data_IF_392246262243
#
_entry.id   IF_392246262243
#
_cell.length_a   1.000
_cell.length_b   1.000
_cell.length_c   1.000
_cell.angle_alpha   90.00
_cell.angle_beta   90.00
_cell.angle_gamma   90.00
#
_symmetry.space_group_name_H-M   'P 1'
#
loop_
_entity.id
_entity.type
_entity.pdbx_description
1 polymer ?
#
# COMPACT_ATOMS: atom_id res chain seq x y z
N UNK A 1 -6.81 -4.57 -10.28
CA UNK A 1 -7.20 -5.78 -11.44
C UNK A 1 -6.17 -6.52 -10.42
N UNK A 2 -6.17 -7.87 -9.91
CA UNK A 2 -5.86 -9.08 -9.12
C UNK A 2 -4.59 -9.81 -9.82
N UNK A 3 -3.76 -9.73 -9.91
CA UNK A 3 -2.70 -10.64 -10.69
C UNK A 3 -2.42 -11.52 -9.61
N UNK A 4 -1.81 -12.80 -10.23
CA UNK A 4 -0.95 -14.06 -9.58
C UNK A 4 0.24 -13.41 -10.32
N UNK A 5 1.61 -13.50 -9.40
CA UNK A 5 2.62 -13.82 -9.97
C UNK A 5 3.35 -14.41 -9.52
N UNK A 6 4.37 -14.95 -10.37
CA UNK A 6 5.25 -16.08 -9.84
C UNK A 6 6.86 -15.90 -9.54
N UNK A 7 7.77 -15.83 -8.54
CA UNK A 7 8.81 -15.41 -8.85
C UNK A 7 9.73 -16.10 -9.69
N UNK A 8 9.22 -17.57 -9.44
CA UNK A 8 10.10 -18.59 -10.17
C UNK A 8 9.21 -19.33 -11.06
N UNK A 9 8.57 -18.89 -12.15
CA UNK A 9 7.62 -19.53 -13.32
C UNK A 9 8.47 -20.82 -13.64
N UNK A 10 9.75 -20.85 -14.30
CA UNK A 10 10.43 -21.86 -15.07
C UNK A 10 10.82 -23.13 -13.58
N UNK A 11 10.07 -22.93 -12.01
CA UNK A 11 10.10 -24.07 -11.51
C UNK A 11 8.79 -24.80 -11.83
N UNK A 12 7.72 -24.39 -12.42
CA UNK A 12 6.66 -24.75 -12.70
C UNK A 12 6.67 -26.05 -13.89
N UNK A 13 7.88 -26.15 -14.73
CA UNK A 13 7.89 -27.25 -15.43
C UNK A 13 8.62 -28.15 -15.09
N UNK A 14 9.17 -28.67 -13.78
CA UNK A 14 9.11 -29.41 -12.88
C UNK A 14 7.82 -30.32 -12.40
N UNK A 15 6.63 -29.77 -12.43
CA UNK A 15 5.71 -30.39 -12.40
C UNK A 15 5.38 -31.49 -13.72
N UNK A 16 5.80 -31.09 -14.61
CA UNK A 16 5.23 -31.86 -15.92
C UNK A 16 6.00 -33.57 -15.67
N UNK A 17 7.24 -33.24 -15.75
CA UNK A 17 7.95 -34.77 -15.06
C UNK A 17 7.52 -35.18 -13.83
N UNK A 18 6.65 -34.79 -12.73
CA UNK A 18 6.28 -35.29 -11.80
C UNK A 18 4.82 -35.84 -12.21
N UNK A 19 3.98 -35.17 -12.71
CA UNK A 19 2.58 -35.51 -13.56
C UNK A 19 2.92 -36.89 -14.16
N UNK A 20 3.72 -36.94 -14.95
CA UNK A 20 4.25 -38.17 -16.66
C UNK A 20 4.17 -39.59 -14.79
N UNK A 21 5.43 -39.27 -13.94
CA UNK A 21 5.70 -40.54 -13.03
C UNK A 21 4.18 -40.50 -12.19
N UNK A 22 2.95 -39.68 -11.67
CA UNK A 22 1.64 -40.18 -11.32
C UNK A 22 0.89 -40.90 -12.51
N UNK A 23 0.47 -40.32 -13.24
CA UNK A 23 -0.04 -41.08 -14.32
C UNK A 23 0.80 -42.31 -15.10
N UNK A 24 1.61 -42.46 -15.47
CA UNK A 24 2.13 -43.88 -15.31
C UNK A 24 2.17 -44.85 -14.08
N UNK A 25 2.35 -44.21 -12.46
CA UNK A 25 1.86 -45.28 -11.44
C UNK A 25 0.81 -45.74 -11.59
N UNK A 26 -0.75 -44.83 -11.65
CA UNK A 26 -1.62 -44.82 -11.68
C UNK A 26 -2.00 -46.00 -12.83
N UNK A 27 -1.34 -45.90 -14.36
CA UNK A 27 -1.84 -47.02 -15.00
C UNK A 27 -1.33 -48.58 -14.53
N UNK A 28 -0.30 -48.03 -13.88
CA UNK A 28 0.27 -49.33 -13.37
C UNK A 28 -0.70 -50.31 -12.36
N UNK A 29 -1.13 -49.21 -11.56
CA UNK A 29 -1.88 -49.61 -10.12
C UNK A 29 -3.01 -50.52 -11.39
N UNK A 30 -3.90 -49.56 -12.12
CA UNK A 30 -5.21 -50.68 -12.47
C UNK A 30 -5.03 -51.62 -13.48
N UNK A 31 -4.02 -51.55 -14.20
CA UNK A 31 -3.78 -53.07 -14.87
C UNK A 31 -3.55 -54.09 -13.64
N UNK A 32 -2.85 -54.05 -12.50
CA UNK A 32 -2.50 -54.71 -11.11
C UNK A 32 -3.95 -55.28 -10.50
N UNK A 33 -4.38 -54.20 -9.99
CA UNK A 33 -5.39 -54.71 -9.25
C UNK A 33 -7.21 -53.99 -9.48
N UNK A 34 -7.92 -54.82 -9.43
CA UNK A 34 -9.42 -53.80 -9.62
C UNK A 34 -10.22 -53.49 -9.00
N UNK A 35 -9.04 -52.80 -7.57
CA UNK A 35 -10.03 -51.91 -6.98
C UNK A 35 -9.88 -50.60 -7.26
N UNK A 36 -11.02 -49.95 -8.29
CA UNK A 36 -11.12 -48.68 -8.70
C UNK A 36 -11.30 -47.15 -8.17
N UNK A 37 -11.97 -47.81 -6.89
CA UNK A 37 -12.43 -46.53 -6.12
C UNK A 37 -11.46 -46.35 -4.99
N UNK A 38 -10.14 -47.36 -4.81
CA UNK A 38 -8.64 -46.76 -4.65
C UNK A 38 -8.20 -46.27 -5.44
N UNK A 39 -7.52 -47.02 -6.40
CA UNK A 39 -7.30 -46.49 -7.54
C UNK A 39 -6.80 -44.59 -7.76
N UNK A 40 -8.23 -44.47 -7.77
CA UNK A 40 -9.04 -43.11 -8.18
C UNK A 40 -8.44 -41.86 -7.06
N UNK A 41 -9.02 -42.61 -5.75
CA UNK A 41 -8.93 -41.33 -4.91
C UNK A 41 -7.31 -41.40 -4.49
N UNK A 42 -6.25 -42.73 -4.67
CA UNK A 42 -4.68 -42.41 -4.59
C UNK A 42 -4.27 -41.45 -5.80
N UNK A 43 -4.98 -41.48 -6.95
CA UNK A 43 -4.34 -40.83 -8.26
C UNK A 43 -4.66 -39.15 -7.79
N UNK A 44 -6.24 -38.87 -7.13
CA UNK A 44 -6.88 -37.47 -7.00
C UNK A 44 -5.77 -37.09 -5.93
N UNK A 45 -5.47 -37.81 -5.10
CA UNK A 45 -4.36 -37.29 -4.14
C UNK A 45 -2.98 -36.94 -4.55
N UNK A 46 -2.68 -37.98 -5.28
CA UNK A 46 -0.78 -37.71 -5.61
C UNK A 46 -0.84 -36.26 -6.55
N UNK A 47 -1.93 -35.97 -7.70
CA UNK A 47 -2.29 -35.15 -8.38
C UNK A 47 -2.44 -33.90 -7.19
N UNK A 48 -2.86 -33.67 -6.63
CA UNK A 48 -3.15 -32.30 -5.56
C UNK A 48 -2.22 -32.34 -5.02
N UNK A 49 -0.97 -33.53 -4.37
CA UNK A 49 0.15 -33.00 -3.79
C UNK A 49 1.27 -32.41 -5.13
N UNK A 50 1.09 -33.01 -6.15
CA UNK A 50 2.17 -32.48 -7.35
C UNK A 50 1.35 -31.26 -7.31
N UNK A 51 0.55 -30.22 -7.39
CA UNK A 51 -0.12 -29.21 -7.60
C UNK A 51 0.62 -28.46 -6.69
N UNK A 52 0.10 -28.48 -5.44
CA UNK A 52 0.55 -28.17 -4.36
C UNK A 52 2.31 -27.83 -4.13
N UNK A 53 2.95 -28.62 -4.35
CA UNK A 53 4.50 -29.03 -4.29
C UNK A 53 5.06 -27.94 -5.46
N UNK A 54 4.42 -28.21 -6.76
CA UNK A 54 4.73 -27.40 -7.64
C UNK A 54 4.21 -25.60 -7.29
N UNK A 55 3.08 -25.15 -6.98
CA UNK A 55 3.00 -23.88 -6.75
C UNK A 55 3.87 -22.90 -5.64
N UNK A 56 3.83 -24.25 -4.45
CA UNK A 56 4.92 -23.73 -3.47
C UNK A 56 5.83 -23.52 -3.95
N UNK A 57 6.67 -24.03 -4.66
CA UNK A 57 8.23 -23.95 -5.28
C UNK A 57 8.36 -22.45 -6.55
N UNK A 58 7.57 -22.23 -7.30
CA UNK A 58 7.09 -21.63 -7.74
C UNK A 58 7.00 -20.02 -7.15
N UNK A 59 7.09 -20.06 -5.71
CA UNK A 59 6.63 -18.87 -4.80
C UNK A 59 5.48 -18.20 -5.47
N UNK A 60 4.04 -18.51 -5.64
CA UNK A 60 3.11 -18.10 -6.22
C UNK A 60 2.89 -17.13 -5.12
N UNK A 61 2.64 -15.42 -5.47
CA UNK A 61 2.05 -14.51 -4.93
C UNK A 61 1.02 -13.76 -5.21
N UNK A 62 -0.04 -13.40 -4.49
CA UNK A 62 -1.01 -12.93 -4.80
C UNK A 62 -0.88 -11.10 -4.76
N UNK A 63 -0.68 -10.90 -5.99
CA UNK A 63 -0.58 -9.21 -5.65
C UNK A 63 -1.78 -8.59 -6.23
N UNK A 64 -2.36 -7.59 -5.24
CA UNK A 64 -2.88 -7.09 -5.71
C UNK A 64 -2.51 -5.91 -6.47
N UNK A 65 -2.78 -5.22 -7.33
CA UNK A 65 -2.62 -3.91 -7.85
C UNK A 65 -3.62 -2.45 -7.47
N UNK A 66 -2.97 -2.10 -6.30
CA UNK A 66 -3.32 -0.76 -6.34
C UNK A 66 -2.92 0.24 -7.20
N UNK A 67 -3.95 0.94 -7.50
CA UNK A 67 -4.04 1.99 -8.60
C UNK A 67 -4.35 3.19 -8.18
N UNK A 68 -5.14 3.40 -7.30
CA UNK A 68 -5.73 4.72 -6.39
C UNK A 68 -4.12 5.11 -5.56
N UNK A 69 -3.72 6.38 -5.77
CA UNK A 69 -2.90 7.09 -4.75
C UNK A 69 -3.42 8.10 -3.70
N UNK A 70 -3.39 8.27 -2.91
CA UNK A 70 -4.47 9.06 -1.62
C UNK A 70 -2.74 9.96 -1.42
N UNK A 71 -2.86 11.36 -1.49
CA UNK A 71 -2.04 12.11 -0.93
C UNK A 71 -2.50 13.17 -0.01
N UNK A 72 -1.97 13.40 1.37
CA UNK A 72 -1.92 14.12 2.45
C UNK A 72 -0.76 14.98 2.34
N UNK A 73 -1.26 16.22 2.16
CA UNK A 73 -0.47 17.75 2.12
C UNK A 73 -0.90 18.15 3.76
N UNK A 74 0.63 18.27 4.34
CA UNK A 74 0.84 18.70 5.58
C UNK A 74 1.03 19.99 5.58
N UNK A 75 0.41 20.93 5.75
CA UNK A 75 0.76 22.81 5.37
C UNK A 75 1.17 23.20 6.89
N UNK A 76 2.04 23.55 7.00
CA UNK A 76 2.40 24.29 8.13
C UNK A 76 1.83 25.77 8.39
N UNK A 77 0.80 26.11 8.94
CA UNK A 77 0.05 27.50 9.54
C UNK A 77 0.39 28.55 10.38
N UNK A 78 1.39 27.74 11.34
CA UNK A 78 2.66 28.57 12.61
C UNK A 78 2.71 30.06 12.23
N UNK A 79 2.46 30.65 13.15
CA UNK A 79 3.34 32.02 12.89
C UNK A 79 4.52 32.36 12.12
N UNK A 80 5.70 31.70 11.74
CA UNK A 80 6.67 31.40 11.32
C UNK A 80 6.08 31.41 9.88
N UNK A 81 5.16 30.50 9.50
CA UNK A 81 5.41 30.07 8.39
C UNK A 81 3.69 31.37 8.22
N UNK A 82 3.22 32.14 8.66
CA UNK A 82 2.08 32.59 8.21
C UNK A 82 2.35 33.66 7.12
N UNK A 83 3.57 34.41 6.87
CA UNK A 83 4.15 35.20 5.41
C UNK A 83 3.76 34.23 4.40
N UNK A 84 3.89 32.98 4.40
CA UNK A 84 4.07 31.99 3.11
C UNK A 84 2.87 31.18 2.73
N UNK A 85 2.01 31.61 3.52
CA UNK A 85 0.38 30.85 2.76
C UNK A 85 -0.31 31.32 1.93
N UNK A 86 0.23 32.05 1.09
CA UNK A 86 -0.24 32.50 -0.49
C UNK A 86 0.69 31.37 -1.39
N UNK A 87 1.88 30.89 -1.15
CA UNK A 87 2.80 30.42 -1.56
C UNK A 87 2.23 28.96 -1.47
N UNK A 88 2.13 28.64 -0.33
CA UNK A 88 1.64 27.46 0.29
C UNK A 88 0.24 26.82 -0.75
N UNK A 89 -1.06 28.04 -0.64
CA UNK A 89 -2.23 27.61 -1.73
C UNK A 89 -1.82 27.59 -2.78
N UNK A 90 -0.67 28.37 -3.46
CA UNK A 90 -0.03 27.90 -5.21
C UNK A 90 0.46 26.92 -5.24
N UNK A 91 1.28 26.38 -4.43
CA UNK A 91 2.11 25.00 -4.47
C UNK A 91 0.88 24.14 -4.32
N UNK A 92 -0.40 24.00 -3.10
CA UNK A 92 -1.03 22.97 -3.50
C UNK A 92 -2.04 23.06 -4.81
N UNK A 93 -2.80 24.13 -5.14
CA UNK A 93 -2.92 23.62 -6.50
C UNK A 93 -2.41 23.49 -7.78
N UNK A 94 -1.14 23.74 -7.84
CA UNK A 94 -0.05 23.53 -9.20
C UNK A 94 -0.16 21.88 -8.51
N UNK A 95 0.36 21.36 -7.63
CA UNK A 95 -0.04 19.81 -7.14
C UNK A 95 -1.35 19.07 -7.53
N UNK A 96 -2.29 19.49 -7.32
CA UNK A 96 -3.42 19.19 -7.81
C UNK A 96 -3.74 19.40 -9.45
N UNK A 97 -2.98 20.41 -10.11
CA UNK A 97 -3.36 20.40 -11.40
C UNK A 97 -1.78 19.27 -12.33
N UNK A 98 -0.97 18.56 -11.39
CA UNK A 98 0.03 17.53 -11.84
C UNK A 98 0.08 16.22 -11.06
N UNK A 99 -0.95 16.21 -10.54
CA UNK A 99 -1.26 14.75 -10.08
C UNK A 99 -1.63 13.76 -11.08
N UNK A 100 -1.60 12.27 -11.00
CA UNK A 100 -2.07 11.62 -12.08
C UNK A 100 -3.60 11.40 -11.71
N UNK A 101 -4.71 10.90 -12.63
CA UNK A 101 -5.56 10.86 -12.87
C UNK A 101 -6.45 9.95 -11.68
N UNK A 102 -5.81 9.26 -11.10
CA UNK A 102 -6.17 8.21 -10.40
C UNK A 102 -5.50 8.52 -8.76
N UNK A 103 -4.97 9.83 -8.91
CA UNK A 103 -4.64 10.17 -6.73
C UNK A 103 -5.49 11.05 -6.60
N UNK A 104 -5.57 11.16 -5.11
CA UNK A 104 -6.77 12.27 -4.80
C UNK A 104 -5.88 12.73 -3.47
N UNK A 105 -5.93 14.32 -3.67
CA UNK A 105 -5.47 15.21 -2.42
C UNK A 105 -6.56 15.48 -1.37
N UNK A 106 -5.68 15.34 -0.36
CA UNK A 106 -6.11 16.09 1.07
C UNK A 106 -5.56 17.14 1.94
N UNK A 107 -5.75 17.91 2.74
CA UNK A 107 -4.93 18.79 3.30
C UNK A 107 -5.38 18.88 4.64
N UNK A 108 -3.58 19.04 5.20
CA UNK A 108 -4.26 18.90 6.97
C UNK A 108 -3.19 20.11 7.20
N UNK A 109 -3.86 20.81 7.63
CA UNK A 109 -3.37 21.96 8.13
C UNK A 109 -2.59 21.54 9.87
N UNK A 110 -1.59 22.49 9.95
CA UNK A 110 -0.84 21.99 11.32
C UNK A 110 -0.33 23.19 12.31
N UNK A 111 -0.13 23.23 13.43
CA UNK A 111 0.65 24.49 14.43
C UNK A 111 0.75 23.75 15.19
N UNK A 112 0.17 24.65 16.59
CA UNK A 112 0.28 23.68 18.17
C UNK A 112 -0.58 22.44 18.03
N UNK A 113 -1.46 22.95 17.36
CA UNK A 113 -2.25 21.42 16.83
C UNK A 113 -2.69 21.08 15.60
N UNK A 114 -4.07 20.43 15.07
CA UNK A 114 -4.08 20.20 13.85
C UNK A 114 -5.75 19.71 13.14
N UNK A 115 -6.31 20.06 12.05
CA UNK A 115 -7.04 20.28 11.55
C UNK A 115 -7.06 19.50 9.96
N UNK A 116 -7.96 18.67 9.80
CA UNK A 116 -8.22 18.46 8.29
C UNK A 116 -9.32 19.31 7.85
N UNK A 117 -8.09 20.20 6.86
CA UNK A 117 -9.46 21.46 6.23
C UNK A 117 -10.09 20.55 5.08
N UNK A 118 -8.92 19.79 4.66
CA UNK A 118 -10.02 19.18 3.46
C UNK A 118 -9.52 17.68 3.19
N UNK A 119 -10.46 16.89 2.92
CA UNK A 119 -10.31 15.15 3.34
C UNK A 119 -9.87 14.78 1.45
N UNK A 120 -9.53 13.35 1.40
CA UNK A 120 -8.96 13.26 0.06
C UNK A 120 -10.17 13.30 -0.84
N UNK A 121 -10.47 13.87 -2.40
CA UNK A 121 -11.70 13.95 -2.97
C UNK A 121 -12.55 14.80 -3.02
N UNK A 122 -12.82 15.41 -2.36
CA UNK A 122 -13.37 16.51 -1.57
C UNK A 122 -12.17 18.01 -2.65
N UNK A 123 -13.43 19.11 -2.39
CA UNK A 123 -12.91 20.63 -3.19
C UNK A 123 -11.51 20.76 -2.47
N UNK A 124 -10.73 21.26 -2.44
CA UNK A 124 -9.33 22.03 -1.84
C UNK A 124 -9.82 23.59 -1.33
N UNK A 125 -9.61 23.98 -0.13
CA UNK A 125 -9.63 24.97 0.63
C UNK A 125 -8.33 25.63 1.09
N UNK A 126 -8.68 27.32 1.03
CA UNK A 126 -7.45 27.89 1.41
C UNK A 126 -6.62 27.41 2.49
N UNK A 127 -5.34 27.52 2.67
CA UNK A 127 -5.02 26.74 4.52
C UNK A 127 -5.41 28.73 5.28
N UNK A 128 -5.45 29.67 4.56
CA UNK A 128 -6.20 30.35 5.42
C UNK A 128 -7.36 30.69 6.01
N UNK A 129 -7.83 29.16 5.70
CA UNK A 129 -9.26 29.17 6.28
C UNK A 129 -9.04 28.16 7.74
N UNK A 130 -8.34 27.56 7.69
CA UNK A 130 -7.42 26.89 9.00
C UNK A 130 -7.35 27.76 10.52
N UNK A 131 -8.41 26.59 11.59
CA UNK A 131 -8.61 27.72 12.56
C UNK A 131 -7.62 27.23 13.62
N UNK A 132 -6.29 26.26 13.10
CA UNK A 132 -5.29 25.78 14.19
C UNK A 132 -4.92 26.94 14.94
N UNK A 133 -4.34 26.28 16.10
CA UNK A 133 -3.51 26.82 16.87
C UNK A 133 -2.10 27.58 15.94
N UNK A 134 -1.75 28.64 15.73
CA UNK A 134 -0.86 29.29 14.93
C UNK A 134 0.70 29.53 16.04
N UNK A 135 0.71 29.36 17.74
CA UNK A 135 1.57 29.60 18.41
C UNK A 135 2.69 28.76 18.86
N UNK A 136 2.69 27.73 18.15
CA UNK A 136 3.84 26.67 18.03
C UNK A 136 3.77 25.54 16.90
N UNK A 137 4.47 25.02 16.05
CA UNK A 137 4.76 24.09 15.48
C UNK A 137 5.54 22.32 15.97
N UNK A 138 4.23 21.96 15.43
CA UNK A 138 3.83 19.97 16.11
C UNK A 138 3.96 19.16 14.83
N UNK A 139 5.12 19.24 13.99
CA UNK A 139 5.16 18.24 12.71
C UNK A 139 4.85 17.02 13.60
N UNK A 140 5.29 16.03 14.39
CA UNK A 140 5.34 15.13 14.67
C UNK A 140 4.14 14.26 15.17
N UNK A 141 2.88 15.15 16.11
CA UNK A 141 1.96 15.09 15.99
C UNK A 141 0.56 14.89 14.74
N UNK A 142 0.85 15.82 13.68
CA UNK A 142 0.52 16.07 12.52
C UNK A 142 0.70 15.18 12.08
N UNK A 143 1.80 14.47 11.65
CA UNK A 143 2.25 13.48 10.86
C UNK A 143 1.68 12.04 11.32
N UNK A 144 1.57 11.72 12.87
CA UNK A 144 1.19 10.33 13.18
C UNK A 144 -0.41 10.50 13.02
N UNK A 145 -1.28 11.63 13.59
CA UNK A 145 -2.62 11.78 12.71
C UNK A 145 -2.86 11.64 11.37
N UNK A 146 -2.19 12.43 10.31
CA UNK A 146 -2.30 12.14 8.99
C UNK A 146 -2.25 10.44 8.66
N UNK A 147 -0.80 9.62 9.07
CA UNK A 147 -1.02 8.53 8.73
C UNK A 147 -2.14 7.80 8.99
N UNK A 148 -3.21 8.01 10.00
CA UNK A 148 -4.13 7.30 10.38
C UNK A 148 -5.30 7.81 9.49
N UNK A 149 -5.11 8.66 8.82
CA UNK A 149 -6.47 8.83 7.67
C UNK A 149 -6.83 8.03 6.36
N UNK A 150 -4.99 7.57 6.53
CA UNK A 150 -5.36 6.57 4.97
C UNK A 150 -5.89 5.46 5.09
N UNK A 151 -6.83 5.35 3.97
CA UNK A 151 -7.69 3.85 3.68
C UNK A 151 -7.12 2.67 3.50
N UNK A 152 -7.45 1.69 3.58
CA UNK A 152 -6.74 0.20 3.29
C UNK A 152 -6.67 0.48 1.70
N UNK A 153 -6.14 -0.38 1.08
CA UNK A 153 -5.50 -0.88 -0.66
C UNK A 153 -5.40 0.74 -1.18
N UNK A 154 -4.96 1.40 -0.78
CA UNK A 154 -4.82 2.39 -1.41
C UNK A 154 -2.96 2.82 -1.40
N UNK A 155 -2.03 3.53 -2.74
CA UNK A 155 -0.94 3.88 -2.14
C UNK A 155 -0.86 5.25 -1.61
N UNK A 156 -0.03 5.13 -0.53
CA UNK A 156 -0.56 6.74 0.72
C UNK A 156 0.59 6.81 0.55
N UNK A 157 0.64 8.66 0.38
CA UNK A 157 1.84 10.18 0.52
C UNK A 157 1.28 10.67 1.39
N UNK A 158 2.64 10.97 2.16
CA UNK A 158 2.64 12.47 2.43
C UNK A 158 2.94 13.09 2.33
N UNK A 159 3.15 15.03 2.25
CA UNK A 159 3.85 15.40 1.37
C UNK A 159 4.13 16.90 2.71
N UNK A 160 5.11 17.59 3.07
CA UNK A 160 4.88 17.87 4.39
C UNK A 160 5.69 19.68 3.63
N UNK A 161 5.32 20.56 3.78
CA UNK A 161 5.26 21.99 3.73
C UNK A 161 5.35 22.35 5.08
N UNK A 162 6.74 22.71 5.37
CA UNK A 162 7.19 24.18 6.26
C UNK A 162 8.56 24.51 6.34
N UNK A 163 8.81 25.70 7.02
CA UNK A 163 10.21 26.30 7.15
C UNK A 163 11.17 25.37 7.58
N UNK A 164 10.60 24.36 8.64
CA UNK A 164 11.39 23.28 9.15
C UNK A 164 11.59 23.56 10.68
N UNK A 165 11.06 24.46 11.32
CA UNK A 165 11.40 25.55 12.27
C UNK A 165 10.17 24.22 13.32
N UNK A 166 10.49 23.49 14.16
CA UNK A 166 9.69 22.55 15.51
C UNK A 166 10.11 22.96 16.61
N UNK A 167 9.00 23.42 17.14
CA UNK A 167 9.23 24.18 18.42
C UNK A 167 8.88 22.83 19.41
N UNK A 168 9.01 21.51 19.82
CA UNK A 168 8.94 20.35 19.58
C UNK A 168 10.21 19.66 19.80
N UNK A 169 10.61 19.72 20.98
CA UNK A 169 11.70 18.23 20.62
C UNK A 169 11.09 16.41 20.62
N UNK A 170 11.12 16.01 19.02
CA UNK A 170 10.92 14.93 18.94
C UNK A 170 11.23 14.53 17.94
N UNK A 171 11.76 13.19 16.82
CA UNK A 171 12.51 12.57 16.57
C UNK A 171 11.40 12.36 15.94
N UNK A 172 11.29 13.07 14.70
CA UNK A 172 10.77 12.66 13.07
C UNK A 172 11.29 11.56 12.52
N UNK A 173 12.24 11.68 12.39
CA UNK A 173 12.90 10.37 11.75
C UNK A 173 12.99 9.12 12.27
N UNK A 174 12.37 9.01 13.61
CA UNK A 174 12.31 7.42 14.10
C UNK A 174 10.86 7.15 13.39
N UNK A 175 9.54 8.26 13.66
CA UNK A 175 8.59 8.25 12.87
C UNK A 175 8.40 7.55 11.77
N UNK A 176 9.34 8.61 10.75
CA UNK A 176 9.33 8.23 9.59
C UNK A 176 9.61 6.66 9.30
N UNK A 177 10.62 6.07 9.89
CA UNK A 177 11.16 4.99 9.64
C UNK A 177 10.14 4.09 10.03
N UNK A 178 9.42 4.04 10.68
CA UNK A 178 7.94 3.20 11.28
C UNK A 178 7.06 3.51 10.41
N UNK A 179 6.88 4.54 9.73
CA UNK A 179 5.39 4.43 8.85
C UNK A 179 6.07 3.61 7.22
N UNK A 180 7.52 3.44 7.01
CA UNK A 180 7.78 3.00 5.47
C UNK A 180 8.19 1.58 5.78
N UNK A 181 7.46 1.16 6.47
CA UNK A 181 7.56 -0.49 6.53
C UNK A 181 5.83 -1.56 5.96
#
# INVERSE_FOLDING_TARGET
>A
MNSINFDNPWLLMIGIPLLLIVIVSFIIAVRKDNKTIHNVTSFAIHILIVILITLGLAKTSYERIITETNIYILADVSYSSNKNLDLIDEYINELEGNVPKNSKIGVVCFGKDYEVLTDVGEEIKSVKESKVDKSATNIYEALEFTATLFKDNVVKRIVIISDGEETKESSIVSLVQNLSV
#
